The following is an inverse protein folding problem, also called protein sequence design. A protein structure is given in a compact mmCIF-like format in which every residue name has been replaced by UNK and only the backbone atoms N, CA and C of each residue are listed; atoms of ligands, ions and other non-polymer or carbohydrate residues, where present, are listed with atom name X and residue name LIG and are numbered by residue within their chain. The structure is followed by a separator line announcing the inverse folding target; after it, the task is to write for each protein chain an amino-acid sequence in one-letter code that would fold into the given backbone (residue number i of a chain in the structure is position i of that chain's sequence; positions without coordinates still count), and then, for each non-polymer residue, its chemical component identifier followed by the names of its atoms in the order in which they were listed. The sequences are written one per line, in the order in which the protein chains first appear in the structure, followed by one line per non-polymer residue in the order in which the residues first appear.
data_IF_804021706645
#
_entry.id   IF_804021706645
#
_cell.length_a   1.000
_cell.length_b   1.000
_cell.length_c   1.000
_cell.angle_alpha   90.00
_cell.angle_beta   90.00
_cell.angle_gamma   90.00
#
_symmetry.space_group_name_H-M   'P 1'
#
loop_
_entity.id
_entity.type
_entity.pdbx_description
1 polymer ?
#
# COMPACT_ATOMS: atom_id res chain seq x y z
N UNK A 1 -13.55 -44.39 38.43
CA UNK A 1 -13.87 -45.47 37.88
C UNK A 1 -13.23 -45.32 36.49
N UNK A 2 -12.47 -45.78 36.21
CA UNK A 2 -11.51 -46.01 34.35
C UNK A 2 -13.12 -46.21 33.50
N UNK A 3 -12.49 -45.34 32.45
CA UNK A 3 -13.13 -46.18 31.23
C UNK A 3 -12.21 -45.23 29.69
N UNK A 4 -10.88 -45.38 29.87
CA UNK A 4 -9.71 -45.27 28.51
C UNK A 4 -10.33 -46.10 27.24
N UNK A 5 -10.53 -45.62 26.39
CA UNK A 5 -10.52 -46.34 25.45
C UNK A 5 -9.50 -45.72 24.45
N UNK A 6 -8.94 -46.76 24.18
CA UNK A 6 -7.05 -47.01 23.54
C UNK A 6 -8.11 -47.29 22.24
N UNK A 7 -7.72 -46.75 21.20
CA UNK A 7 -7.81 -47.17 19.63
C UNK A 7 -6.70 -47.08 18.78
N UNK A 8 -6.70 -47.60 17.94
CA UNK A 8 -4.83 -48.18 17.77
C UNK A 8 -4.11 -47.54 16.48
N UNK A 9 -3.25 -47.23 16.80
CA UNK A 9 -2.04 -47.11 16.08
C UNK A 9 -1.97 -48.88 15.00
N UNK A 10 -1.79 -48.47 13.74
CA UNK A 10 -1.81 -49.57 12.54
C UNK A 10 -2.20 -48.67 11.31
N UNK A 11 -1.53 -48.31 9.87
CA UNK A 11 -0.40 -49.37 9.32
C UNK A 11 0.32 -47.91 8.30
N UNK A 12 1.38 -48.08 8.29
CA UNK A 12 2.31 -47.81 7.66
C UNK A 12 2.10 -48.23 5.99
N UNK A 13 1.86 -48.24 4.60
CA UNK A 13 2.84 -48.47 3.96
C UNK A 13 3.96 -47.87 3.88
N UNK A 14 4.89 -48.48 3.51
CA UNK A 14 6.50 -47.86 2.55
C UNK A 14 6.48 -48.43 1.48
N UNK A 15 6.94 -47.77 0.17
CA UNK A 15 7.32 -48.38 -0.77
C UNK A 15 7.65 -47.65 -1.62
N UNK A 16 8.64 -46.65 -2.10
CA UNK A 16 10.18 -46.82 -2.32
C UNK A 16 9.70 -46.54 -3.99
N UNK A 17 11.09 -45.85 -4.51
CA UNK A 17 11.89 -45.81 -6.07
C UNK A 17 11.52 -44.46 -6.46
N UNK A 18 12.30 -43.66 -6.41
CA UNK A 18 12.89 -43.13 -7.86
C UNK A 18 14.28 -42.01 -7.21
N UNK A 19 15.27 -42.14 -7.20
CA UNK A 19 16.19 -41.50 -7.07
C UNK A 19 16.64 -40.86 -8.61
N UNK A 20 16.82 -39.73 -8.83
CA UNK A 20 17.13 -39.20 -9.85
C UNK A 20 17.54 -38.16 -10.22
N UNK A 21 19.02 -38.14 -9.29
CA UNK A 21 19.85 -36.91 -8.74
C UNK A 21 20.56 -36.41 -10.42
N UNK A 22 20.20 -35.11 -10.49
CA UNK A 22 21.14 -34.17 -11.83
C UNK A 22 20.91 -32.95 -11.54
N UNK A 23 21.95 -32.27 -11.09
CA UNK A 23 23.15 -30.98 -11.16
C UNK A 23 24.10 -31.36 -12.23
N UNK A 24 24.34 -30.57 -13.15
CA UNK A 24 24.58 -29.47 -13.05
C UNK A 24 24.43 -28.69 -14.42
N UNK A 25 24.24 -27.34 -15.14
CA UNK A 25 24.88 -27.15 -16.17
C UNK A 25 25.22 -25.23 -15.42
N UNK A 26 26.32 -25.04 -15.08
CA UNK A 26 27.19 -23.96 -15.50
C UNK A 26 27.56 -23.99 -17.04
N UNK A 27 27.13 -22.94 -17.49
CA UNK A 27 28.22 -22.89 -18.58
C UNK A 27 27.74 -21.01 -19.12
N UNK A 28 28.75 -20.57 -18.79
CA UNK A 28 29.48 -18.90 -18.72
C UNK A 28 29.00 -18.37 -20.29
N UNK A 29 28.75 -17.41 -20.71
CA UNK A 29 29.34 -16.16 -21.23
C UNK A 29 28.71 -14.88 -21.99
N UNK A 30 28.15 -14.42 -22.07
CA UNK A 30 29.73 -13.05 -22.11
C UNK A 30 29.53 -12.34 -23.11
N UNK A 31 29.22 -11.05 -23.36
CA UNK A 31 29.30 -9.97 -24.59
C UNK A 31 28.60 -8.80 -23.63
N UNK A 32 29.73 -7.50 -23.33
CA UNK A 32 30.82 -6.43 -23.35
C UNK A 32 29.97 -5.63 -24.06
N UNK A 33 29.64 -4.63 -23.44
CA UNK A 33 29.79 -3.07 -23.14
C UNK A 33 29.76 -2.04 -24.70
N UNK A 34 29.93 -1.23 -24.61
CA UNK A 34 30.03 -0.21 -25.34
C UNK A 34 28.95 0.12 -26.54
N UNK A 35 28.20 1.99 -26.60
CA UNK A 35 28.79 2.85 -25.97
C UNK A 35 27.42 3.65 -26.08
N UNK A 36 27.63 5.15 -25.34
CA UNK A 36 27.16 5.91 -25.20
C UNK A 36 28.41 7.18 -25.51
N UNK A 37 27.41 8.59 -26.34
CA UNK A 37 26.78 8.90 -25.58
C UNK A 37 26.60 10.45 -26.86
N UNK A 38 25.50 10.84 -26.51
CA UNK A 38 25.28 12.22 -27.55
C UNK A 38 23.88 13.08 -26.67
N UNK A 39 24.56 13.56 -25.87
CA UNK A 39 23.59 15.33 -26.17
C UNK A 39 24.61 16.62 -26.36
N UNK A 40 23.74 17.28 -26.73
CA UNK A 40 24.23 18.30 -26.33
C UNK A 40 22.87 19.51 -25.44
N UNK A 41 22.97 20.41 -24.71
CA UNK A 41 22.62 21.75 -24.60
C UNK A 41 21.00 21.70 -24.36
N UNK A 42 20.29 22.18 -23.18
CA UNK A 42 20.57 23.34 -22.76
C UNK A 42 20.15 24.86 -23.22
N UNK A 43 19.05 25.29 -22.68
CA UNK A 43 18.87 27.12 -22.35
C UNK A 43 17.15 26.37 -21.65
N UNK A 44 17.45 27.27 -19.91
CA UNK A 44 16.99 28.18 -19.33
C UNK A 44 17.51 29.56 -19.48
N UNK A 45 17.23 30.76 -19.38
CA UNK A 45 15.79 30.55 -18.04
C UNK A 45 15.35 31.71 -18.56
N UNK A 46 14.10 32.34 -17.32
CA UNK A 46 13.86 33.53 -16.87
C UNK A 46 12.32 34.36 -17.30
N UNK A 47 11.16 33.90 -17.19
CA UNK A 47 10.87 35.55 -16.20
C UNK A 47 9.75 35.20 -16.05
N UNK A 48 8.83 35.21 -14.65
CA UNK A 48 7.96 35.46 -14.22
C UNK A 48 7.61 37.05 -14.11
N UNK A 49 6.69 37.71 -13.89
CA UNK A 49 6.74 38.75 -13.14
C UNK A 49 5.21 38.13 -12.16
N UNK A 50 5.16 38.32 -11.10
CA UNK A 50 5.00 39.20 -10.10
C UNK A 50 3.49 39.24 -9.57
N UNK A 51 3.63 38.72 -7.94
CA UNK A 51 2.50 39.89 -7.44
C UNK A 51 1.19 40.49 -7.97
N UNK A 52 0.21 39.75 -7.62
CA UNK A 52 -1.28 39.83 -7.77
C UNK A 52 -1.66 39.30 -5.94
N UNK A 53 -1.34 40.14 -5.32
CA UNK A 53 -2.45 39.98 -3.83
C UNK A 53 -3.66 40.90 -4.50
N UNK A 54 -4.53 39.81 -4.44
CA UNK A 54 -5.97 40.61 -4.62
C UNK A 54 -6.78 39.87 -3.47
N UNK A 55 -7.19 40.31 -2.30
CA UNK A 55 -7.86 40.25 -1.03
C UNK A 55 -8.83 39.30 -1.01
N UNK A 56 -8.56 38.78 0.79
CA UNK A 56 -9.64 38.28 1.46
C UNK A 56 -10.68 38.59 1.62
N UNK A 57 -12.17 37.70 0.96
CA UNK A 57 -13.27 37.99 1.36
C UNK A 57 -13.41 36.31 1.64
N UNK A 58 -14.63 35.44 2.53
CA UNK A 58 -14.71 34.71 3.36
C UNK A 58 -14.93 33.17 2.27
N UNK A 59 -13.87 32.55 2.20
CA UNK A 59 -13.50 31.14 2.13
C UNK A 59 -14.42 30.04 2.42
N UNK A 60 -15.45 29.73 1.44
CA UNK A 60 -15.81 28.39 1.77
C UNK A 60 -14.99 27.21 0.99
N UNK A 61 -14.99 26.43 1.24
CA UNK A 61 -13.31 25.79 1.21
C UNK A 61 -13.62 25.02 -0.45
N UNK A 62 -12.98 25.31 -1.17
CA UNK A 62 -12.65 24.88 -2.92
C UNK A 62 -11.45 24.10 -2.72
N UNK A 63 -10.73 24.24 -1.63
CA UNK A 63 -9.67 23.39 -1.09
C UNK A 63 -9.48 21.81 -1.10
N UNK A 64 -10.84 21.37 -1.38
CA UNK A 64 -11.23 19.83 -0.31
C UNK A 64 -11.40 19.20 -1.61
N UNK A 65 -11.63 19.77 -2.70
CA UNK A 65 -12.06 18.80 -4.26
C UNK A 65 -10.67 18.45 -5.02
N UNK A 66 -9.66 19.06 -4.82
CA UNK A 66 -8.54 19.01 -5.24
C UNK A 66 -7.75 17.77 -4.59
N UNK A 67 -7.62 17.59 -3.11
CA UNK A 67 -6.94 17.16 -2.39
C UNK A 67 -7.51 15.64 -2.98
N UNK A 68 -8.90 15.64 -2.13
CA UNK A 68 -9.70 14.07 -2.49
C UNK A 68 -9.52 13.82 -4.01
N UNK A 69 -9.26 14.01 -5.08
CA UNK A 69 -9.04 13.87 -6.11
C UNK A 69 -7.83 13.35 -6.44
N UNK A 70 -7.03 13.34 -5.36
CA UNK A 70 -5.41 13.17 -5.54
C UNK A 70 -5.36 12.21 -4.23
N UNK A 71 -5.86 12.57 -3.40
CA UNK A 71 -6.68 10.91 -2.45
C UNK A 71 -7.33 9.83 -3.29
N UNK A 72 -8.01 9.90 -4.16
CA UNK A 72 -8.43 9.06 -5.13
C UNK A 72 -7.74 8.38 -5.61
N UNK A 73 -6.67 9.04 -6.57
CA UNK A 73 -6.10 8.17 -7.86
C UNK A 73 -4.69 7.53 -6.64
N UNK A 74 -4.57 7.88 -5.41
CA UNK A 74 -3.44 6.90 -4.83
C UNK A 74 -3.88 5.97 -3.85
N UNK A 75 -5.55 5.99 -3.86
CA UNK A 75 -6.49 4.92 -3.29
C UNK A 75 -6.20 3.70 -4.14
N UNK A 76 -6.67 4.23 -5.78
CA UNK A 76 -6.68 3.39 -7.02
C UNK A 76 -5.25 2.75 -7.22
N UNK A 77 -4.48 3.61 -7.44
CA UNK A 77 -3.25 3.00 -7.87
C UNK A 77 -2.36 2.32 -6.65
N UNK A 78 -2.65 2.52 -5.49
CA UNK A 78 -2.03 1.81 -4.15
C UNK A 78 -2.65 0.74 -3.18
N UNK A 79 -3.90 1.50 -2.62
CA UNK A 79 -4.68 1.21 -1.90
C UNK A 79 -5.33 0.04 -2.04
N UNK A 80 -6.14 0.13 -3.63
CA UNK A 80 -7.36 -1.05 -3.39
C UNK A 80 -6.95 -2.31 -3.50
N UNK A 81 -5.71 -2.52 -3.55
CA UNK A 81 -5.18 -4.30 -3.53
C UNK A 81 -5.98 -4.70 -2.09
N UNK A 82 -5.73 -4.14 -1.14
CA UNK A 82 -6.58 -4.71 -0.06
C UNK A 82 -7.52 -3.88 0.41
N UNK A 83 -7.80 -2.52 0.48
CA UNK A 83 -9.13 -2.06 0.68
C UNK A 83 -10.05 -1.96 0.03
N UNK A 84 -10.16 -2.65 -1.37
CA UNK A 84 -11.56 -2.96 -2.01
C UNK A 84 -12.21 -4.25 -1.81
N UNK A 85 -11.38 -5.06 -1.52
CA UNK A 85 -12.46 -6.47 -0.74
C UNK A 85 -12.13 -6.76 0.56
N UNK A 86 -11.56 -6.53 1.22
CA UNK A 86 -10.76 -5.99 2.24
C UNK A 86 -9.59 -7.60 2.80
N UNK A 87 -9.03 -7.04 1.83
CA UNK A 87 -8.01 -8.25 2.20
C UNK A 87 -6.87 -8.61 3.40
N UNK A 88 -6.87 -9.28 3.31
CA UNK A 88 -6.07 -9.70 4.91
C UNK A 88 -6.75 -9.49 6.44
N UNK A 89 -7.73 -8.58 6.19
CA UNK A 89 -8.75 -8.15 7.17
C UNK A 89 -8.78 -6.40 6.85
N UNK A 90 -7.92 -5.85 5.98
CA UNK A 90 -8.07 -4.30 5.75
C UNK A 90 -9.25 -4.27 5.85
N UNK A 91 -9.95 -3.10 6.34
CA UNK A 91 -11.36 -2.22 6.23
C UNK A 91 -11.42 -1.61 4.61
N UNK A 92 -12.87 -2.38 4.44
CA UNK A 92 -13.07 -2.33 2.80
C UNK A 92 -13.79 -0.85 3.08
N UNK A 93 -13.00 -0.21 1.66
CA UNK A 93 -13.66 1.42 1.73
C UNK A 93 -15.71 0.84 1.52
N UNK A 94 -15.65 2.53 2.46
CA UNK A 94 -17.02 2.35 2.25
C UNK A 94 -17.95 1.33 3.26
N UNK A 95 -17.61 0.46 4.26
CA UNK A 95 -18.11 -0.30 5.15
C UNK A 95 -18.20 0.95 6.33
N UNK A 96 -19.18 1.41 6.32
CA UNK A 96 -19.09 2.33 8.00
C UNK A 96 -19.09 1.47 9.37
N UNK A 97 -19.44 0.87 9.01
CA UNK A 97 -19.01 -0.47 10.59
C UNK A 97 -17.94 -0.92 10.60
N UNK A 98 -16.90 -0.99 9.77
CA UNK A 98 -15.58 -0.98 10.07
C UNK A 98 -14.87 0.09 10.22
N UNK A 99 -15.11 1.38 9.60
CA UNK A 99 -14.53 2.32 9.94
C UNK A 99 -14.87 3.54 10.93
N UNK A 100 -16.61 3.46 11.20
CA UNK A 100 -16.66 3.90 12.61
C UNK A 100 -15.71 4.12 13.71
N UNK A 101 -15.46 2.66 14.33
CA UNK A 101 -14.16 2.71 15.30
C UNK A 101 -12.96 3.28 15.10
N UNK A 102 -12.51 3.20 14.16
CA UNK A 102 -11.27 3.90 13.52
C UNK A 102 -11.37 5.18 13.38
N UNK A 103 -12.28 6.05 12.74
CA UNK A 103 -12.62 6.86 12.61
C UNK A 103 -12.46 7.47 14.10
N UNK A 104 -13.25 7.24 15.19
CA UNK A 104 -13.31 7.70 16.21
C UNK A 104 -11.90 7.82 16.93
N UNK A 105 -11.43 7.17 16.44
CA UNK A 105 -9.70 6.99 17.15
C UNK A 105 -8.86 8.30 16.67
N UNK A 106 -9.36 8.96 15.48
CA UNK A 106 -9.15 10.57 15.36
C UNK A 106 -8.24 10.30 13.98
N UNK A 107 -8.27 11.28 12.83
CA UNK A 107 -7.81 11.17 11.82
C UNK A 107 -6.27 11.18 12.11
N UNK A 108 -5.60 11.68 13.01
CA UNK A 108 -4.06 11.96 12.83
C UNK A 108 -3.60 10.45 13.67
N UNK A 109 -4.08 9.87 13.92
CA UNK A 109 -3.69 8.14 14.64
C UNK A 109 -3.77 7.30 13.06
N UNK A 110 -4.99 7.48 12.30
CA UNK A 110 -4.97 6.71 10.76
C UNK A 110 -4.01 7.28 9.87
N UNK A 111 -3.21 8.25 10.18
CA UNK A 111 -2.54 9.16 9.06
C UNK A 111 -1.05 8.47 9.53
N UNK A 112 -0.66 8.31 11.06
CA UNK A 112 0.41 7.73 11.69
C UNK A 112 0.63 6.56 11.44
N UNK A 113 -0.66 5.62 11.61
CA UNK A 113 -0.78 4.33 11.28
C UNK A 113 -0.60 3.79 9.59
N UNK A 114 -1.12 4.38 8.68
CA UNK A 114 -1.08 4.63 7.48
C UNK A 114 0.34 5.04 6.82
N UNK A 115 1.16 5.74 7.54
CA UNK A 115 2.48 6.54 7.06
C UNK A 115 3.86 5.92 7.73
N UNK A 116 3.51 4.91 9.10
CA UNK A 116 4.43 4.39 10.07
C UNK A 116 4.31 2.70 9.34
N UNK A 117 3.17 2.46 9.41
CA UNK A 117 2.61 1.01 9.12
C UNK A 117 1.97 0.56 10.58
N UNK A 118 0.75 -0.10 10.71
CA UNK A 118 0.02 -0.93 11.58
C UNK A 118 -0.15 -1.94 12.18
N UNK A 119 0.05 -2.65 12.90
CA UNK A 119 -0.24 -4.56 13.16
C UNK A 119 -1.27 -4.50 13.99
N UNK A 120 -2.63 -4.25 13.72
CA UNK A 120 -3.43 -4.73 14.76
C UNK A 120 -4.30 -6.21 14.58
N UNK A 121 -5.42 -6.18 15.31
CA UNK A 121 -5.76 -7.62 15.44
C UNK A 121 -6.74 -8.41 14.40
N UNK A 122 -7.01 -7.27 13.22
CA UNK A 122 -7.25 -7.44 12.29
C UNK A 122 -6.74 -8.14 11.02
N UNK A 123 -5.43 -7.72 11.12
CA UNK A 123 -4.25 -7.89 9.70
C UNK A 123 -3.16 -7.00 10.16
N UNK A 124 -2.37 -6.40 9.30
CA UNK A 124 -1.22 -5.75 8.89
C UNK A 124 -1.46 -4.57 7.96
N UNK A 125 -1.01 -3.60 8.16
CA UNK A 125 -1.33 -2.14 7.02
C UNK A 125 0.08 -2.11 7.13
N UNK A 126 1.11 -2.13 6.17
CA UNK A 126 2.48 -2.02 5.80
C UNK A 126 2.45 -0.38 5.84
N UNK A 127 3.86 -0.12 6.13
CA UNK A 127 4.12 1.62 5.87
C UNK A 127 3.92 2.33 4.65
N UNK A 128 3.13 3.55 4.51
CA UNK A 128 2.92 3.99 3.42
C UNK A 128 1.94 3.11 2.44
N UNK A 129 1.21 2.24 2.89
CA UNK A 129 0.24 1.11 2.14
C UNK A 129 1.59 0.37 1.08
N UNK A 130 2.91 -0.49 1.59
CA UNK A 130 3.55 -0.93 0.97
C UNK A 130 4.13 0.01 -0.28
N UNK A 131 3.84 1.22 -0.84
CA UNK A 131 4.13 2.20 -1.52
C UNK A 131 5.33 3.26 -1.08
N UNK A 132 6.84 2.60 -0.65
CA UNK A 132 7.46 3.76 0.02
C UNK A 132 8.08 5.11 -0.83
N UNK A 133 7.45 5.20 -2.38
CA UNK A 133 7.65 5.88 -3.23
C UNK A 133 6.54 7.19 -3.09
N UNK A 134 5.13 6.98 -2.08
CA UNK A 134 4.63 8.00 -1.58
C UNK A 134 4.99 8.96 -0.42
N UNK A 135 5.21 10.27 -0.92
CA UNK A 135 4.81 11.13 0.11
C UNK A 135 3.57 11.10 1.27
N UNK A 136 4.23 11.68 2.34
CA UNK A 136 3.26 11.28 3.79
C UNK A 136 1.99 12.09 3.62
N UNK A 137 2.22 13.66 2.39
CA UNK A 137 0.43 14.24 2.36
C UNK A 137 0.07 13.08 1.27
N UNK A 138 0.57 12.58 0.11
CA UNK A 138 -0.13 11.57 -1.09
C UNK A 138 -1.08 10.69 -0.16
N UNK A 139 -0.25 9.72 1.31
CA UNK A 139 -1.04 9.34 2.31
C UNK A 139 -2.30 9.52 2.96
N UNK A 140 -1.87 10.69 3.37
CA UNK A 140 -2.95 11.36 3.98
C UNK A 140 -3.99 12.17 3.40
N UNK A 141 -4.35 11.96 2.11
CA UNK A 141 -4.85 12.52 0.79
C UNK A 141 -5.82 11.26 0.93
N UNK A 142 -5.33 9.98 0.88
CA UNK A 142 -5.68 8.48 0.03
C UNK A 142 -6.36 8.44 1.80
N UNK A 143 -5.66 8.25 3.02
CA UNK A 143 -7.05 8.45 3.99
C UNK A 143 -8.29 9.34 3.99
N UNK A 144 -7.76 10.41 3.71
CA UNK A 144 -9.02 11.43 4.28
C UNK A 144 -9.84 11.24 2.88
N UNK A 145 -9.79 10.58 1.56
CA UNK A 145 -10.43 10.21 0.15
C UNK A 145 -11.31 8.42 1.48
N UNK A 146 -10.79 7.49 1.55
CA UNK A 146 -11.25 6.39 2.06
C UNK A 146 -12.28 7.27 3.45
N UNK A 147 -11.80 7.82 4.33
CA UNK A 147 -12.80 7.72 5.45
C UNK A 147 -14.12 9.00 4.64
N UNK A 148 -13.50 9.52 4.03
CA UNK A 148 -15.29 10.18 3.17
C UNK A 148 -15.87 9.35 3.00
N UNK A 149 -15.48 8.31 2.21
CA UNK A 149 -16.22 7.49 1.61
C UNK A 149 -16.84 6.11 2.74
N UNK A 150 -16.50 6.22 3.96
CA UNK A 150 -17.09 5.73 4.64
C UNK A 150 -17.89 5.93 5.91
N UNK A 151 -17.99 7.67 5.69
CA UNK A 151 -18.98 8.06 6.38
C UNK A 151 -20.49 8.02 6.01
#
# INVERSE_FOLDING_TARGET
MRTRRLIPFLLLPLLAACSKEEAPQTSTQQSAATSAPAAPAATTPDKAPAAGQQAQAPSAPAAAGGAAAKGEDVYKQTCTACHATGVAGAPKLGDKADWEPRIAQGKDVLYEHSIKGYTGKKGVMPPKGGNMSLSDEQVKAAVDYMVAQAK
#
